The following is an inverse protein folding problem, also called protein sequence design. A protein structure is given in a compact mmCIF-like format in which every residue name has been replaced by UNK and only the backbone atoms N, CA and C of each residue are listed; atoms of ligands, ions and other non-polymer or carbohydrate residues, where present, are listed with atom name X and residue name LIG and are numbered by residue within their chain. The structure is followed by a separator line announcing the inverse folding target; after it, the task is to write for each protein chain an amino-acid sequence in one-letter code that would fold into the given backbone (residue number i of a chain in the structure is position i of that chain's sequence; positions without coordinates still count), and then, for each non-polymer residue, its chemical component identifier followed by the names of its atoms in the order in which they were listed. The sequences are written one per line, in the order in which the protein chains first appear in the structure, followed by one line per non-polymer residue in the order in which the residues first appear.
data_IF_691258284926
#
_entry.id   IF_691258284926
#
_cell.length_a   1.000
_cell.length_b   1.000
_cell.length_c   1.000
_cell.angle_alpha   90.00
_cell.angle_beta   90.00
_cell.angle_gamma   90.00
#
_symmetry.space_group_name_H-M   'P 1'
#
loop_
_entity.id
_entity.type
_entity.pdbx_description
1 polymer ?
#
# COMPACT_ATOMS: atom_id res chain seq x y z
N UNK A 1 -21.44 -39.80 -2.59
CA UNK A 1 -21.08 -39.15 -3.89
C UNK A 1 -21.66 -37.90 -3.42
N UNK A 2 -21.51 -36.83 -3.16
CA UNK A 2 -21.68 -35.61 -3.32
C UNK A 2 -21.14 -34.82 -4.32
N UNK A 3 -21.92 -34.95 -5.28
CA UNK A 3 -21.42 -33.77 -6.70
C UNK A 3 -22.22 -32.37 -6.07
N UNK A 4 -20.76 -31.51 -5.99
CA UNK A 4 -20.27 -30.35 -5.05
C UNK A 4 -20.86 -29.50 -6.57
N UNK A 5 -22.17 -28.52 -5.90
CA UNK A 5 -22.43 -27.36 -6.49
C UNK A 5 -20.72 -26.63 -7.13
N UNK A 6 -20.32 -26.86 -8.83
CA UNK A 6 -19.95 -26.58 -9.50
C UNK A 6 -20.21 -24.82 -10.07
N UNK A 7 -21.36 -24.72 -9.61
CA UNK A 7 -21.22 -23.08 -10.08
C UNK A 7 -21.15 -22.01 -9.40
N UNK A 8 -20.67 -22.35 -7.95
CA UNK A 8 -19.58 -21.37 -6.98
C UNK A 8 -18.66 -21.52 -8.19
N UNK A 9 -17.52 -22.10 -8.51
CA UNK A 9 -16.17 -22.41 -8.97
C UNK A 9 -16.44 -21.37 -10.64
N UNK A 10 -15.30 -20.66 -10.35
CA UNK A 10 -14.86 -19.83 -11.85
C UNK A 10 -14.30 -20.56 -12.63
N UNK A 11 -14.78 -20.93 -13.93
CA UNK A 11 -14.09 -21.46 -15.21
C UNK A 11 -12.77 -20.89 -15.41
N UNK A 12 -11.91 -22.19 -14.73
CA UNK A 12 -10.54 -22.42 -15.45
C UNK A 12 -10.62 -22.23 -16.80
N UNK A 13 -9.82 -21.66 -17.01
CA UNK A 13 -9.12 -21.13 -18.70
C UNK A 13 -8.06 -21.15 -18.85
N UNK A 14 -7.62 -21.68 -20.39
CA UNK A 14 -5.92 -21.51 -20.89
C UNK A 14 -5.71 -20.26 -19.93
N UNK A 15 -3.98 -20.16 -20.32
CA UNK A 15 -3.37 -18.51 -19.94
C UNK A 15 -3.95 -17.71 -21.05
N UNK A 16 -3.47 -18.34 -21.98
CA UNK A 16 -3.79 -17.21 -23.51
C UNK A 16 -5.32 -16.84 -23.57
N UNK A 17 -6.14 -17.56 -23.15
CA UNK A 17 -7.62 -17.05 -23.50
C UNK A 17 -7.70 -16.25 -22.29
N UNK A 18 -7.81 -16.81 -20.65
CA UNK A 18 -7.48 -15.78 -19.22
C UNK A 18 -7.13 -14.10 -19.82
N UNK A 19 -5.50 -14.28 -20.61
CA UNK A 19 -5.15 -12.92 -21.18
C UNK A 19 -6.45 -11.88 -22.19
N UNK A 20 -6.50 -12.84 -23.14
CA UNK A 20 -7.75 -12.06 -23.96
C UNK A 20 -9.11 -11.75 -23.85
N UNK A 21 -9.30 -12.77 -22.43
CA UNK A 21 -11.17 -12.45 -21.74
C UNK A 21 -10.51 -11.35 -20.62
N UNK A 22 -8.96 -10.98 -20.17
CA UNK A 22 -8.95 -9.89 -19.10
C UNK A 22 -9.32 -8.91 -20.20
N UNK A 23 -8.63 -8.95 -21.32
CA UNK A 23 -7.58 -7.40 -21.89
C UNK A 23 -9.71 -7.38 -23.00
N UNK A 24 -10.66 -7.89 -23.00
CA UNK A 24 -11.84 -7.53 -23.15
C UNK A 24 -12.58 -6.86 -22.18
N UNK A 25 -12.49 -7.38 -20.73
CA UNK A 25 -13.04 -6.95 -19.60
C UNK A 25 -12.43 -5.68 -19.35
N UNK A 26 -10.94 -5.07 -19.65
CA UNK A 26 -10.58 -3.69 -19.34
C UNK A 26 -10.82 -2.75 -20.55
N UNK A 27 -11.05 -3.35 -21.53
CA UNK A 27 -11.58 -2.09 -22.53
C UNK A 27 -12.93 -1.61 -22.10
N UNK A 28 -13.73 -2.30 -21.65
CA UNK A 28 -15.34 -2.03 -21.24
C UNK A 28 -15.91 -2.35 -19.93
N UNK A 29 -15.09 -1.65 -18.99
CA UNK A 29 -14.90 -1.84 -17.49
C UNK A 29 -16.61 -1.46 -16.68
N UNK A 30 -17.42 -2.29 -16.29
CA UNK A 30 -18.73 -1.65 -15.99
C UNK A 30 -18.50 -1.73 -14.02
N UNK A 31 -17.23 -1.23 -13.86
CA UNK A 31 -17.01 -1.18 -12.14
C UNK A 31 -15.23 -0.87 -12.09
N UNK A 32 -15.29 -1.78 -10.65
CA UNK A 32 -14.07 -2.38 -10.13
C UNK A 32 -13.86 -3.61 -10.57
N UNK A 33 -12.62 -4.10 -11.16
CA UNK A 33 -11.98 -5.54 -11.50
C UNK A 33 -11.00 -5.76 -10.48
N UNK A 34 -11.60 -7.03 -9.76
CA UNK A 34 -10.77 -7.30 -8.64
C UNK A 34 -9.93 -8.59 -9.11
N UNK A 35 -8.69 -8.41 -9.02
CA UNK A 35 -7.36 -9.63 -9.74
C UNK A 35 -6.77 -9.97 -8.04
N UNK A 36 -6.89 -11.61 -8.16
CA UNK A 36 -6.04 -12.17 -6.49
C UNK A 36 -5.50 -13.14 -7.57
N UNK A 37 -4.35 -13.07 -6.75
CA UNK A 37 -3.48 -13.95 -6.74
C UNK A 37 -2.63 -14.66 -6.03
N UNK A 38 -3.36 -16.19 -5.63
CA UNK A 38 -3.25 -16.81 -4.56
C UNK A 38 -2.11 -18.49 -4.81
N UNK A 39 -1.27 -18.74 -4.26
CA UNK A 39 -0.46 -20.20 -3.91
C UNK A 39 -1.64 -21.10 -3.93
N UNK A 40 -1.60 -21.79 -5.42
CA UNK A 40 -2.07 -22.90 -5.17
C UNK A 40 -1.25 -24.37 -4.50
N UNK A 41 -1.52 -24.60 -3.36
CA UNK A 41 -1.23 -25.62 -2.42
C UNK A 41 -2.11 -27.22 -2.69
N UNK A 42 -3.33 -27.00 -3.02
CA UNK A 42 -4.11 -27.97 -3.39
C UNK A 42 -4.71 -28.45 -4.30
N UNK A 43 -4.58 -29.66 -5.63
CA UNK A 43 -5.52 -30.10 -6.48
C UNK A 43 -6.21 -30.85 -6.35
N UNK A 44 -7.14 -30.09 -5.20
CA UNK A 44 -8.79 -30.37 -4.89
C UNK A 44 -9.35 -32.08 -3.84
N UNK A 45 -8.12 -32.00 -3.35
CA UNK A 45 -8.69 -32.66 -2.02
C UNK A 45 -8.48 -31.60 -1.12
N UNK A 46 -9.36 -32.45 0.15
CA UNK A 46 -9.72 -31.88 1.26
C UNK A 46 -8.26 -31.89 2.11
N UNK A 47 -7.78 -30.21 2.61
CA UNK A 47 -6.72 -30.04 2.99
C UNK A 47 -6.52 -30.38 4.56
N UNK A 48 -5.87 -31.83 4.69
CA UNK A 48 -5.47 -31.75 6.62
C UNK A 48 -4.71 -30.44 6.19
N UNK A 49 -4.81 -29.45 7.08
CA UNK A 49 -4.30 -28.50 7.95
C UNK A 49 -2.62 -29.27 7.97
N UNK A 50 -1.88 -29.40 7.37
CA UNK A 50 -0.27 -29.91 8.21
C UNK A 50 0.06 -28.50 8.88
N UNK A 51 0.16 -28.75 10.44
CA UNK A 51 0.73 -28.08 11.00
C UNK A 51 2.06 -27.26 10.49
N UNK A 52 2.19 -26.57 10.51
CA UNK A 52 3.55 -25.03 10.14
C UNK A 52 4.61 -25.90 10.91
N UNK A 53 5.56 -26.55 10.21
CA UNK A 53 6.64 -27.24 11.26
C UNK A 53 8.43 -25.99 11.04
N UNK A 54 8.01 -24.66 10.45
CA UNK A 54 8.94 -23.51 10.48
C UNK A 54 10.21 -24.07 9.95
N UNK A 55 10.06 -24.86 8.98
CA UNK A 55 11.16 -25.41 7.92
C UNK A 55 10.70 -25.01 6.59
N UNK A 56 11.89 -24.00 5.79
CA UNK A 56 11.57 -22.86 4.64
C UNK A 56 11.34 -24.12 3.55
N UNK A 57 9.91 -23.78 3.36
CA UNK A 57 8.71 -24.27 1.89
C UNK A 57 9.90 -24.34 0.60
N UNK A 58 10.70 -25.26 0.43
CA UNK A 58 11.69 -25.55 -0.92
C UNK A 58 10.64 -25.46 -2.22
N UNK A 59 9.14 -26.02 -2.27
CA UNK A 59 8.56 -26.34 -3.00
C UNK A 59 8.29 -25.14 -3.93
N UNK A 60 7.97 -25.77 -5.08
CA UNK A 60 7.53 -24.63 -6.36
C UNK A 60 6.13 -25.17 -6.29
N UNK A 61 5.83 -24.13 -6.40
CA UNK A 61 3.61 -24.13 -6.64
C UNK A 61 3.27 -23.60 -7.64
N UNK A 62 2.16 -23.67 -7.98
CA UNK A 62 1.57 -22.90 -9.26
C UNK A 62 0.59 -21.73 -9.11
N UNK A 63 0.66 -20.98 -9.75
CA UNK A 63 -0.46 -19.69 -9.11
C UNK A 63 -1.80 -19.73 -9.39
N UNK A 64 -2.42 -19.37 -8.35
CA UNK A 64 -4.23 -19.22 -9.12
C UNK A 64 -4.39 -17.61 -9.92
N UNK A 65 -4.77 -17.17 -10.53
CA UNK A 65 -4.92 -16.11 -10.69
C UNK A 65 -6.60 -16.30 -10.95
N UNK A 66 -7.08 -14.96 -10.59
CA UNK A 66 -9.04 -14.91 -10.49
C UNK A 66 -8.68 -13.63 -11.14
N UNK A 67 -9.81 -13.09 -12.11
CA UNK A 67 -10.47 -12.19 -12.04
C UNK A 67 -11.99 -12.00 -12.27
N UNK A 68 -12.47 -11.00 -11.38
CA UNK A 68 -13.85 -10.75 -10.80
C UNK A 68 -14.21 -9.19 -11.34
N UNK A 69 -15.66 -9.15 -11.86
CA UNK A 69 -15.82 -7.50 -12.45
C UNK A 69 -17.46 -7.21 -11.57
N UNK A 70 -17.75 -7.75 -10.78
CA UNK A 70 -18.80 -7.68 -9.77
C UNK A 70 -20.24 -7.90 -9.94
N UNK A 71 -20.44 -8.02 -11.79
CA UNK A 71 -21.81 -7.58 -12.18
C UNK A 71 -21.65 -9.43 -12.21
N UNK A 72 -21.29 -10.53 -12.46
CA UNK A 72 -20.80 -11.73 -12.72
C UNK A 72 -20.18 -12.25 -13.71
N UNK A 73 -18.78 -11.77 -14.59
CA UNK A 73 -17.47 -12.45 -14.76
C UNK A 73 -16.62 -12.63 -14.02
N UNK A 74 -16.60 -14.17 -14.10
CA UNK A 74 -15.29 -14.85 -12.70
C UNK A 74 -14.35 -15.57 -14.18
N UNK A 75 -13.57 -15.19 -14.26
CA UNK A 75 -11.68 -15.91 -14.76
C UNK A 75 -11.46 -16.39 -13.36
N UNK A 76 -10.68 -17.36 -13.98
CA UNK A 76 -9.85 -18.14 -13.37
C UNK A 76 -8.46 -19.07 -14.44
N UNK A 77 -6.88 -19.02 -14.05
CA UNK A 77 -6.05 -19.35 -14.97
C UNK A 77 -5.09 -19.99 -13.80
N UNK A 78 -4.53 -21.31 -14.08
CA UNK A 78 -3.59 -22.21 -13.46
C UNK A 78 -1.97 -21.73 -13.89
N UNK A 79 -1.08 -20.75 -13.41
CA UNK A 79 0.21 -20.56 -14.14
C UNK A 79 0.91 -21.47 -12.98
N UNK A 80 1.96 -22.57 -14.12
CA UNK A 80 3.00 -23.26 -13.46
C UNK A 80 4.05 -22.74 -13.45
N UNK A 81 4.90 -22.81 -12.74
CA UNK A 81 5.82 -22.38 -11.91
C UNK A 81 6.78 -22.07 -13.35
N UNK A 82 7.14 -22.97 -14.20
CA UNK A 82 7.78 -22.85 -15.31
C UNK A 82 7.32 -22.08 -16.06
N UNK A 83 6.06 -21.50 -16.51
CA UNK A 83 5.50 -21.09 -17.33
C UNK A 83 5.18 -19.59 -16.97
N UNK A 84 5.43 -18.66 -15.85
CA UNK A 84 5.12 -18.02 -14.90
C UNK A 84 5.88 -16.67 -15.41
N UNK A 85 7.07 -17.10 -16.03
CA UNK A 85 8.04 -15.56 -16.25
C UNK A 85 7.06 -15.45 -17.68
N UNK A 86 7.03 -15.98 -18.46
CA UNK A 86 6.62 -15.70 -19.53
C UNK A 86 5.22 -15.32 -19.56
N UNK A 87 4.40 -15.86 -18.42
CA UNK A 87 2.88 -15.19 -18.39
C UNK A 87 2.94 -14.10 -17.70
N UNK A 88 3.69 -13.56 -16.68
CA UNK A 88 4.12 -12.47 -16.18
C UNK A 88 4.48 -11.21 -17.19
N UNK A 89 5.52 -11.62 -18.25
CA UNK A 89 5.76 -10.81 -19.27
C UNK A 89 4.54 -10.09 -20.12
N UNK A 90 3.79 -11.25 -21.08
CA UNK A 90 2.60 -10.61 -21.10
C UNK A 90 1.48 -9.83 -20.54
N UNK A 91 1.59 -10.80 -19.27
CA UNK A 91 0.61 -10.02 -18.76
C UNK A 91 0.49 -8.98 -17.79
N UNK A 92 1.81 -8.35 -17.49
CA UNK A 92 2.63 -6.95 -17.23
C UNK A 92 1.96 -6.18 -18.64
N UNK A 93 2.61 -6.60 -19.65
CA UNK A 93 2.15 -5.64 -21.19
C UNK A 93 1.01 -5.33 -20.97
N UNK A 94 -0.51 -6.10 -20.78
CA UNK A 94 -1.75 -6.48 -20.55
C UNK A 94 -2.17 -4.78 -19.76
N UNK A 95 -1.59 -5.08 -18.38
CA UNK A 95 -2.13 -4.27 -17.19
C UNK A 95 -1.19 -3.03 -17.73
N UNK A 96 -0.15 -3.10 -18.09
CA UNK A 96 0.24 -1.55 -18.56
C UNK A 96 -0.30 -0.48 -19.69
N UNK A 97 -1.01 -1.57 -20.95
CA UNK A 97 -1.74 -0.77 -21.47
C UNK A 97 -3.14 -0.13 -21.13
N UNK A 98 -3.67 -1.43 -20.19
CA UNK A 98 -5.21 -1.10 -19.83
C UNK A 98 -5.33 -0.07 -19.04
N UNK A 99 -4.37 -0.15 -17.95
CA UNK A 99 -4.78 1.04 -16.75
C UNK A 99 -3.65 2.34 -17.04
N UNK A 100 -4.07 2.57 -18.42
CA UNK A 100 -3.57 4.44 -18.55
C UNK A 100 -4.56 5.32 -18.30
N UNK A 101 -5.98 5.24 -17.79
CA UNK A 101 -6.85 6.35 -17.35
C UNK A 101 -6.33 6.94 -15.65
N UNK A 102 -5.27 6.91 -15.37
CA UNK A 102 -4.69 7.19 -14.22
C UNK A 102 -4.39 8.42 -13.84
N UNK A 103 -4.83 9.33 -13.24
CA UNK A 103 -3.67 11.14 -13.26
C UNK A 103 -2.76 10.71 -13.05
N UNK A 104 -2.23 11.21 -14.44
CA UNK A 104 -0.43 11.52 -13.28
C UNK A 104 0.30 11.80 -12.26
N UNK A 105 1.28 11.54 -11.95
CA UNK A 105 1.48 11.88 -10.93
C UNK A 105 2.20 13.20 -10.92
N UNK A 106 1.79 14.51 -10.33
CA UNK A 106 2.19 15.80 -10.23
C UNK A 106 3.75 15.67 -9.42
N UNK A 107 4.79 14.89 -9.90
CA UNK A 107 6.00 15.35 -9.60
C UNK A 107 6.44 16.65 -8.68
N UNK A 108 5.99 17.53 -9.11
CA UNK A 108 6.01 19.22 -9.03
C UNK A 108 5.48 19.43 -7.43
N UNK A 109 4.05 18.62 -7.87
CA UNK A 109 3.09 19.32 -6.13
C UNK A 109 3.94 18.33 -5.04
N UNK A 110 4.24 16.74 -5.40
CA UNK A 110 4.78 16.17 -4.55
C UNK A 110 6.48 16.62 -4.20
N UNK A 111 7.01 17.39 -4.94
CA UNK A 111 8.49 17.97 -4.47
C UNK A 111 8.10 19.05 -3.65
N UNK A 112 7.07 19.72 -4.25
CA UNK A 112 7.11 21.20 -3.15
C UNK A 112 6.10 21.00 -2.10
N UNK A 113 5.59 19.76 -1.64
CA UNK A 113 5.10 19.56 -0.36
C UNK A 113 6.50 19.11 0.40
N UNK A 114 7.47 18.45 -0.04
CA UNK A 114 8.14 17.60 0.97
C UNK A 114 9.23 18.86 1.10
N UNK A 115 9.52 19.45 0.33
CA UNK A 115 10.37 20.62 0.68
C UNK A 115 9.88 21.75 1.49
N UNK A 116 8.19 22.01 1.28
CA UNK A 116 7.24 22.62 2.11
C UNK A 116 7.78 21.89 4.09
N UNK A 117 7.21 20.49 3.63
CA UNK A 117 7.63 19.94 5.24
C UNK A 117 8.92 19.50 5.04
N UNK A 118 10.05 19.57 5.00
CA UNK A 118 11.78 20.00 5.12
C UNK A 118 12.37 21.11 6.15
N UNK A 119 11.00 22.09 5.38
CA UNK A 119 11.73 23.97 5.63
C UNK A 119 10.75 23.77 7.12
N UNK A 120 9.75 23.54 7.15
CA UNK A 120 8.82 23.85 8.40
C UNK A 120 9.41 22.23 9.35
N UNK A 121 10.41 21.29 9.33
CA UNK A 121 11.09 21.10 10.17
C UNK A 121 12.28 21.66 10.57
N UNK A 122 12.88 21.95 9.51
CA UNK A 122 14.22 22.61 9.66
C UNK A 122 13.82 24.18 10.61
N UNK A 123 12.55 24.81 10.59
CA UNK A 123 12.49 25.92 10.96
C UNK A 123 11.90 25.44 12.88
N UNK A 124 11.42 24.24 12.54
CA UNK A 124 11.18 23.19 14.20
C UNK A 124 12.32 23.11 14.78
N UNK A 125 13.51 23.24 14.15
CA UNK A 125 14.81 22.38 14.55
C UNK A 125 15.50 23.63 15.34
N UNK A 126 16.02 24.86 14.42
CA UNK A 126 16.79 25.84 14.74
C UNK A 126 15.97 27.09 15.88
N UNK A 127 16.78 26.71 16.41
CA UNK A 127 16.43 27.74 18.07
C UNK A 127 16.06 29.38 17.71
N UNK A 128 15.43 29.72 18.02
CA UNK A 128 14.86 31.48 17.96
C UNK A 128 15.74 31.72 19.11
N UNK A 129 17.02 32.65 18.18
CA UNK A 129 17.83 33.01 19.27
C UNK A 129 16.89 34.84 19.73
N UNK A 130 17.08 34.95 21.00
CA UNK A 130 16.35 36.07 21.90
C UNK A 130 17.80 37.29 21.95
N UNK A 131 18.21 37.85 20.45
CA UNK A 131 19.35 38.90 20.67
C UNK A 131 18.16 40.21 21.04
N UNK A 132 19.04 41.29 21.95
CA UNK A 132 18.27 42.91 21.57
C UNK A 132 18.79 43.67 23.56
N UNK A 133 18.25 44.45 23.48
CA UNK A 133 17.91 45.32 24.54
C UNK A 133 16.91 45.29 24.89
N UNK A 134 16.63 45.04 26.43
CA UNK A 134 15.86 44.57 27.77
C UNK A 134 14.86 46.16 27.46
N UNK A 135 15.10 47.00 27.36
CA UNK A 135 14.20 48.89 27.69
C UNK A 135 15.23 49.20 26.56
N UNK A 136 14.22 50.74 26.17
CA UNK A 136 14.67 51.15 25.21
C UNK A 136 14.15 51.02 23.64
N UNK A 137 14.84 51.45 22.64
CA UNK A 137 14.87 50.97 21.40
C UNK A 137 15.04 49.81 20.97
N UNK A 138 14.24 48.88 20.33
CA UNK A 138 14.38 47.17 20.06
C UNK A 138 14.08 46.30 20.75
N UNK A 139 13.03 47.04 22.29
CA UNK A 139 12.35 45.94 22.84
C UNK A 139 10.95 45.41 22.67
N UNK A 140 10.56 46.05 21.67
CA UNK A 140 9.13 45.53 20.74
C UNK A 140 9.98 44.45 19.91
N UNK A 141 11.60 43.68 19.14
CA UNK A 141 12.11 43.18 18.52
C UNK A 141 11.93 42.26 19.75
N UNK A 142 13.05 42.27 20.53
CA UNK A 142 13.11 41.68 21.71
C UNK A 142 11.98 40.86 22.22
N UNK A 143 10.45 41.09 22.70
CA UNK A 143 9.31 40.68 22.65
C UNK A 143 8.90 39.36 21.52
N UNK A 144 9.05 40.12 20.41
CA UNK A 144 8.51 39.33 19.17
C UNK A 144 9.24 37.90 19.47
N UNK A 145 10.63 38.09 19.48
CA UNK A 145 12.07 36.81 19.08
C UNK A 145 11.28 36.27 20.78
N UNK A 146 11.11 36.63 21.60
CA UNK A 146 10.99 35.67 22.96
C UNK A 146 9.13 34.97 22.70
N UNK A 147 8.45 36.09 22.28
CA UNK A 147 6.63 35.17 21.61
C UNK A 147 7.44 33.64 21.10
N UNK A 148 8.15 34.14 19.73
CA UNK A 148 8.33 32.75 19.16
C UNK A 148 9.34 31.98 19.69
N UNK A 149 10.01 32.13 20.82
CA UNK A 149 11.04 31.11 21.35
C UNK A 149 10.03 30.30 22.64
N UNK A 150 8.96 30.79 22.85
CA UNK A 150 7.63 29.81 23.79
C UNK A 150 6.79 29.38 22.95
N UNK A 151 6.75 29.79 21.69
CA UNK A 151 5.41 29.36 21.07
C UNK A 151 6.70 28.32 20.53
N UNK A 152 7.65 28.34 19.94
CA UNK A 152 8.22 27.12 19.58
C UNK A 152 8.63 25.80 20.17
N UNK A 153 9.28 26.31 21.72
CA UNK A 153 8.94 25.18 22.68
C UNK A 153 7.63 24.56 23.28
N UNK A 154 6.55 25.28 22.85
CA UNK A 154 4.79 25.08 23.17
C UNK A 154 4.57 23.69 22.07
N UNK A 155 5.25 23.91 20.94
CA UNK A 155 5.22 23.35 19.48
C UNK A 155 5.83 21.96 19.66
N UNK A 156 7.03 22.10 20.13
CA UNK A 156 8.24 20.95 20.53
C UNK A 156 7.23 19.80 21.44
N UNK A 157 7.17 20.19 22.78
CA UNK A 157 6.21 19.68 23.68
C UNK A 157 5.32 19.07 23.19
N UNK A 158 4.29 19.85 22.59
CA UNK A 158 3.03 18.97 22.18
C UNK A 158 3.19 17.85 21.18
N UNK A 159 4.44 17.68 20.50
CA UNK A 159 4.95 16.79 19.45
C UNK A 159 5.47 15.87 20.13
N UNK A 160 6.36 16.11 20.95
CA UNK A 160 7.15 15.09 21.87
C UNK A 160 5.93 14.22 22.69
N UNK A 161 4.90 15.33 23.11
CA UNK A 161 3.63 14.16 23.57
C UNK A 161 2.63 13.72 22.83
N UNK A 162 2.85 13.81 21.41
CA UNK A 162 2.05 13.01 20.88
C UNK A 162 2.99 11.51 20.29
N UNK A 163 3.89 11.87 20.41
CA UNK A 163 4.77 10.50 20.14
C UNK A 163 5.08 9.72 20.96
N UNK A 164 5.40 10.00 22.34
CA UNK A 164 5.19 9.46 23.56
C UNK A 164 3.59 8.30 23.44
N UNK A 165 2.59 9.64 23.43
CA UNK A 165 1.43 8.93 23.07
C UNK A 165 0.96 7.65 22.05
N UNK A 166 1.82 7.45 21.10
CA UNK A 166 1.83 6.75 19.82
C UNK A 166 2.79 5.96 20.60
N UNK A 167 3.89 5.71 20.98
CA UNK A 167 4.44 4.75 21.35
C UNK A 167 3.46 3.59 22.66
N UNK A 168 3.10 4.55 23.39
CA UNK A 168 2.50 3.71 24.56
C UNK A 168 1.23 2.95 24.07
N UNK A 169 0.56 3.35 22.81
CA UNK A 169 -0.08 2.54 22.37
C UNK A 169 0.08 1.58 21.69
N UNK A 170 1.19 1.61 20.69
CA UNK A 170 2.14 0.41 19.89
C UNK A 170 2.54 -0.10 20.85
N UNK A 171 2.85 -0.18 22.23
CA UNK A 171 3.18 -0.70 23.38
C UNK A 171 2.24 -1.83 24.10
N UNK A 172 1.15 -1.30 24.11
CA UNK A 172 0.04 -1.56 24.53
C UNK A 172 -0.54 -2.71 24.12
N UNK A 173 -0.80 -2.46 22.69
CA UNK A 173 -1.27 -3.27 21.34
C UNK A 173 0.00 -4.59 21.20
N UNK A 174 1.35 -4.48 21.56
CA UNK A 174 2.16 -5.51 21.41
C UNK A 174 1.95 -6.14 22.75
N UNK A 175 1.89 -5.76 23.72
CA UNK A 175 1.83 -5.93 25.03
C UNK A 175 0.42 -7.26 25.12
N UNK A 176 -0.65 -6.94 24.35
CA UNK A 176 -1.96 -7.39 24.23
C UNK A 176 -2.31 -8.65 23.61
N UNK A 177 -0.87 -8.85 22.72
CA UNK A 177 -1.05 -10.31 21.61
C UNK A 177 0.07 -11.13 22.51
#
# INVERSE_FOLDING_TARGET
MGEGDDSARSPLVDNDKFLKDLAALFESPKGSIWLTHKRLTHDGQDTTMKADDGSEDTREYPCLLRAVDGVGTKLSTRVEPGQLDHFYTAYGALLKSSMSALRKRDKKREKQRAEELARRKKRLAEPVIVEGAKRGAGRRKRQRLVKAAIKQQETKKRLEEREQGRAKRIEELVHAQ
#
